data_IF_765978156112
#
_entry.id   IF_765978156112
#
_cell.length_a   1.000
_cell.length_b   1.000
_cell.length_c   1.000
_cell.angle_alpha   90.00
_cell.angle_beta   90.00
_cell.angle_gamma   90.00
#
_symmetry.space_group_name_H-M   'P 1'
#
loop_
_entity.id
_entity.type
_entity.pdbx_description
1 polymer ?
#
# COMPACT_ATOMS: atom_id res chain seq x y z
N UNK A 1 -38.45 6.02 -12.35
CA UNK A 1 -37.50 6.17 -13.83
C UNK A 1 -36.68 5.50 -13.80
N UNK A 2 -36.64 4.09 -14.70
CA UNK A 2 -35.89 3.26 -14.63
C UNK A 2 -34.43 3.66 -15.54
N UNK A 3 -33.28 3.15 -14.95
CA UNK A 3 -31.91 3.52 -14.71
C UNK A 3 -31.62 2.64 -16.07
N UNK A 4 -31.46 2.86 -17.28
CA UNK A 4 -31.03 1.72 -18.45
C UNK A 4 -29.48 1.83 -18.10
N UNK A 5 -29.29 0.35 -17.76
CA UNK A 5 -27.97 -0.39 -17.73
C UNK A 5 -27.54 -0.03 -18.44
N UNK A 6 -26.56 0.87 -18.82
CA UNK A 6 -25.60 0.76 -20.01
C UNK A 6 -24.50 -0.49 -20.48
N UNK A 7 -24.61 -1.24 -21.49
CA UNK A 7 -24.29 -2.24 -21.78
C UNK A 7 -23.18 -1.70 -22.16
N UNK A 8 -21.92 -2.16 -22.00
CA UNK A 8 -20.28 -1.18 -22.63
C UNK A 8 -20.37 -2.01 -24.22
N UNK A 9 -21.12 -2.86 -24.73
CA UNK A 9 -21.42 -3.62 -26.03
C UNK A 9 -21.99 -2.45 -27.07
N UNK A 10 -22.52 -1.52 -26.48
CA UNK A 10 -23.36 -0.75 -26.83
C UNK A 10 -23.08 0.12 -27.06
N UNK A 11 -21.73 0.85 -26.79
CA UNK A 11 -21.04 2.20 -25.98
C UNK A 11 -20.27 1.91 -27.40
N UNK A 12 -20.13 3.50 -28.43
CA UNK A 12 -18.64 3.15 -29.32
C UNK A 12 -17.58 3.64 -28.62
N UNK A 13 -16.81 3.30 -28.39
CA UNK A 13 -15.45 3.44 -27.19
C UNK A 13 -14.48 4.70 -28.51
N UNK A 14 -14.57 4.91 -29.42
CA UNK A 14 -13.82 5.81 -30.68
C UNK A 14 -14.34 7.09 -30.20
N UNK A 15 -15.61 7.21 -29.52
CA UNK A 15 -16.08 8.96 -29.12
C UNK A 15 -15.69 9.38 -27.81
N UNK A 16 -14.83 8.21 -26.92
CA UNK A 16 -14.22 8.95 -25.57
C UNK A 16 -13.03 9.60 -25.81
N UNK A 17 -11.97 9.38 -27.39
CA UNK A 17 -11.36 9.81 -27.75
C UNK A 17 -11.20 11.43 -28.39
N UNK A 18 -12.19 11.34 -28.72
CA UNK A 18 -13.53 12.24 -29.88
C UNK A 18 -13.43 13.10 -28.14
N UNK A 19 -14.17 13.16 -27.61
CA UNK A 19 -15.05 13.69 -26.37
C UNK A 19 -13.61 14.31 -25.48
N UNK A 20 -12.04 13.39 -25.05
CA UNK A 20 -11.49 14.14 -24.51
C UNK A 20 -11.00 15.14 -25.30
N UNK A 21 -10.55 15.20 -26.54
CA UNK A 21 -10.11 16.19 -26.96
C UNK A 21 -10.88 17.17 -27.01
N UNK A 22 -11.99 17.17 -27.15
CA UNK A 22 -13.18 18.45 -27.52
C UNK A 22 -13.59 18.90 -25.87
N UNK A 23 -13.47 18.70 -24.96
CA UNK A 23 -13.29 18.99 -23.86
C UNK A 23 -11.87 19.47 -23.05
N UNK A 24 -10.50 19.45 -24.07
CA UNK A 24 -8.98 19.66 -23.94
C UNK A 24 -8.97 21.16 -24.70
N UNK A 25 -9.90 20.97 -25.87
CA UNK A 25 -9.15 21.78 -27.04
C UNK A 25 -10.43 22.90 -27.06
N UNK A 26 -11.64 22.86 -26.60
CA UNK A 26 -12.74 23.58 -26.46
C UNK A 26 -13.16 24.17 -28.02
N UNK A 27 -12.48 23.62 -29.31
CA UNK A 27 -12.69 24.16 -30.32
C UNK A 27 -12.50 23.04 -31.15
N UNK A 28 -13.73 22.63 -32.13
CA UNK A 28 -13.39 21.56 -33.30
C UNK A 28 -13.08 21.44 -33.83
N UNK A 29 -12.48 22.28 -34.71
CA UNK A 29 -11.31 22.18 -35.53
C UNK A 29 -10.39 21.77 -35.18
N UNK A 30 -9.32 22.54 -33.64
CA UNK A 30 -8.11 21.70 -33.31
C UNK A 30 -8.66 19.95 -32.65
N UNK A 31 -9.54 19.94 -32.15
CA UNK A 31 -9.94 18.51 -31.71
C UNK A 31 -9.74 17.19 -32.62
N UNK A 32 -10.37 18.66 -33.77
CA UNK A 32 -10.42 17.10 -34.99
C UNK A 32 -8.74 16.99 -35.79
N UNK A 33 -7.70 18.03 -35.79
CA UNK A 33 -6.56 17.35 -35.94
C UNK A 33 -6.03 17.10 -34.90
N UNK A 34 -6.10 17.33 -33.52
CA UNK A 34 -5.62 16.06 -32.45
C UNK A 34 -6.35 14.74 -32.84
N UNK A 35 -7.12 14.24 -33.03
CA UNK A 35 -7.94 13.05 -33.42
C UNK A 35 -7.72 12.67 -34.25
N UNK A 36 -6.87 12.96 -35.92
CA UNK A 36 -6.96 12.80 -36.77
C UNK A 36 -7.95 12.61 -37.81
N UNK A 37 -9.16 12.96 -37.39
CA UNK A 37 -10.42 13.12 -38.61
C UNK A 37 -10.33 14.34 -38.95
N UNK A 38 -11.82 14.15 -40.35
CA UNK A 38 -12.05 15.18 -41.08
C UNK A 38 -12.92 16.13 -39.62
N UNK A 39 -13.28 17.21 -39.80
CA UNK A 39 -13.92 18.75 -39.05
C UNK A 39 -15.22 18.07 -39.03
N UNK A 40 -15.88 17.27 -40.18
CA UNK A 40 -17.63 16.67 -40.26
C UNK A 40 -17.88 15.71 -39.77
N UNK A 41 -16.35 14.79 -40.07
CA UNK A 41 -16.30 13.58 -39.08
C UNK A 41 -16.70 13.61 -37.53
N UNK A 42 -15.70 14.49 -37.18
CA UNK A 42 -15.84 15.44 -35.52
C UNK A 42 -17.20 15.90 -35.23
N UNK A 43 -17.89 16.97 -35.70
CA UNK A 43 -18.69 17.36 -35.86
C UNK A 43 -20.04 16.11 -35.72
N UNK A 44 -20.26 15.09 -36.45
CA UNK A 44 -20.95 14.36 -36.49
C UNK A 44 -20.77 13.40 -35.10
N UNK A 45 -19.73 13.07 -34.35
CA UNK A 45 -19.19 13.04 -33.32
C UNK A 45 -19.49 14.10 -32.22
N UNK A 46 -19.48 15.00 -31.94
CA UNK A 46 -19.94 15.66 -30.86
C UNK A 46 -21.98 15.49 -31.13
N UNK A 47 -22.18 15.54 -32.20
CA UNK A 47 -23.58 15.38 -32.23
C UNK A 47 -24.48 14.44 -31.12
N UNK A 48 -23.42 13.39 -31.68
CA UNK A 48 -23.41 11.71 -31.34
C UNK A 48 -23.65 12.04 -29.59
N UNK A 49 -23.00 12.51 -29.03
CA UNK A 49 -21.69 12.90 -27.79
C UNK A 49 -23.75 13.88 -27.15
N UNK A 50 -23.67 14.85 -27.62
CA UNK A 50 -25.05 16.09 -26.94
C UNK A 50 -26.07 14.89 -27.06
N UNK A 51 -26.11 14.02 -28.26
CA UNK A 51 -27.53 13.48 -27.67
C UNK A 51 -27.57 12.07 -26.69
N UNK A 52 -26.53 11.43 -26.66
CA UNK A 52 -26.04 10.33 -25.37
C UNK A 52 -26.27 11.35 -24.17
N UNK A 53 -25.92 12.10 -23.95
CA UNK A 53 -25.65 13.01 -22.50
C UNK A 53 -27.00 13.95 -22.76
N UNK A 54 -27.57 13.77 -23.47
CA UNK A 54 -28.51 14.95 -23.09
C UNK A 54 -28.30 16.63 -23.11
N UNK A 55 -27.31 16.91 -23.12
CA UNK A 55 -25.99 17.94 -23.23
C UNK A 55 -25.49 18.65 -24.24
N UNK A 56 -25.01 19.91 -24.44
CA UNK A 56 -24.26 20.50 -25.31
C UNK A 56 -23.07 19.84 -25.22
N UNK A 57 -22.63 20.35 -23.77
CA UNK A 57 -21.20 19.63 -24.12
C UNK A 57 -20.43 21.09 -24.46
N UNK A 58 -20.30 21.54 -25.20
CA UNK A 58 -19.78 22.93 -25.56
C UNK A 58 -20.91 24.19 -25.98
N UNK A 59 -20.84 25.66 -25.58
CA UNK A 59 -21.75 26.02 -25.85
C UNK A 59 -20.61 27.19 -26.40
N UNK A 60 -21.80 28.27 -27.19
CA UNK A 60 -20.93 29.07 -27.65
C UNK A 60 -20.44 30.53 -26.63
N UNK A 61 -19.68 30.99 -26.61
CA UNK A 61 -19.57 32.09 -25.61
C UNK A 61 -18.38 33.01 -26.33
N UNK A 62 -19.16 34.42 -26.92
CA UNK A 62 -18.21 35.63 -27.89
C UNK A 62 -17.54 34.89 -29.17
N UNK A 63 -16.11 34.74 -28.62
CA UNK A 63 -15.42 34.46 -29.85
C UNK A 63 -15.22 32.90 -30.09
N UNK A 64 -15.64 32.33 -28.99
CA UNK A 64 -14.92 30.53 -28.98
C UNK A 64 -15.56 29.84 -28.52
N UNK A 65 -15.98 28.61 -28.09
CA UNK A 65 -16.86 27.85 -26.59
C UNK A 65 -16.58 27.44 -25.32
N UNK A 66 -17.14 27.05 -24.71
CA UNK A 66 -17.07 27.56 -23.19
C UNK A 66 -17.55 25.61 -22.72
N UNK A 67 -17.14 25.38 -21.76
CA UNK A 67 -17.86 23.82 -21.07
C UNK A 67 -19.18 23.98 -20.57
N UNK A 68 -19.74 23.10 -20.69
CA UNK A 68 -21.29 23.21 -20.00
C UNK A 68 -20.85 22.74 -18.79
N UNK A 69 -21.80 22.52 -17.87
CA UNK A 69 -21.13 22.58 -16.16
C UNK A 69 -20.90 20.82 -16.19
N UNK A 70 -22.15 19.96 -16.74
CA UNK A 70 -21.84 18.15 -17.01
C UNK A 70 -20.24 18.08 -17.99
N UNK A 71 -20.29 18.67 -18.76
CA UNK A 71 -18.46 18.66 -19.36
C UNK A 71 -17.40 18.86 -18.54
N UNK A 72 -17.76 19.93 -17.86
CA UNK A 72 -16.35 20.12 -16.70
C UNK A 72 -16.57 19.13 -15.71
N UNK A 73 -17.61 18.02 -15.29
CA UNK A 73 -17.44 17.30 -14.72
C UNK A 73 -16.82 16.18 -15.29
N UNK A 74 -17.14 15.73 -16.58
CA UNK A 74 -16.60 14.74 -17.30
C UNK A 74 -15.64 15.05 -17.45
N UNK A 75 -15.10 15.85 -17.60
CA UNK A 75 -13.25 15.84 -18.09
C UNK A 75 -12.64 15.54 -16.98
N UNK A 76 -12.48 15.14 -15.74
CA UNK A 76 -11.72 14.15 -15.46
C UNK A 76 -12.30 12.48 -15.36
N UNK A 77 -13.33 12.34 -15.46
CA UNK A 77 -13.72 10.74 -15.31
C UNK A 77 -12.85 10.59 -16.77
N UNK A 78 -13.20 11.41 -17.93
CA UNK A 78 -13.09 10.91 -19.62
C UNK A 78 -11.17 10.79 -19.73
N UNK A 79 -10.94 11.39 -18.95
CA UNK A 79 -9.01 11.21 -18.82
C UNK A 79 -8.90 10.17 -17.98
N UNK A 80 -9.56 9.35 -16.66
CA UNK A 80 -9.17 8.78 -16.10
C UNK A 80 -9.31 7.18 -17.00
N UNK A 81 -10.33 7.20 -18.03
CA UNK A 81 -11.06 6.24 -18.69
C UNK A 81 -9.82 6.14 -19.61
N UNK A 82 -9.75 7.16 -20.71
CA UNK A 82 -8.33 7.02 -21.65
C UNK A 82 -7.34 6.74 -21.09
N UNK A 83 -6.97 7.14 -19.76
CA UNK A 83 -5.71 6.31 -19.59
C UNK A 83 -5.82 5.28 -19.36
N UNK A 84 -6.55 4.67 -18.68
CA UNK A 84 -6.93 3.09 -18.30
C UNK A 84 -6.88 2.58 -19.62
N UNK A 85 -7.54 2.92 -20.81
CA UNK A 85 -7.66 2.03 -22.13
C UNK A 85 -6.32 1.86 -22.63
N UNK A 86 -5.60 3.56 -22.62
CA UNK A 86 -4.13 3.49 -23.28
C UNK A 86 -3.40 2.46 -22.31
N UNK A 87 -3.03 2.00 -21.00
CA UNK A 87 -2.73 1.37 -20.31
C UNK A 87 -2.87 0.01 -20.45
N UNK A 88 -4.05 -0.23 -21.13
CA UNK A 88 -4.55 -2.14 -21.26
C UNK A 88 -4.16 -1.97 -23.02
N UNK A 89 -3.78 -1.44 -23.28
CA UNK A 89 -3.50 -1.54 -24.87
C UNK A 89 -1.53 -1.02 -25.11
N UNK A 90 -1.03 -0.90 -24.13
CA UNK A 90 -0.12 -0.39 -23.93
C UNK A 90 0.89 -1.52 -23.54
N UNK A 91 0.36 -2.84 -22.88
CA UNK A 91 1.19 -4.14 -22.03
C UNK A 91 2.47 -4.52 -23.40
N UNK A 92 3.13 -4.18 -22.97
CA UNK A 92 4.22 -4.70 -23.78
C UNK A 92 5.31 -3.90 -24.31
N UNK A 93 4.85 -2.29 -23.93
CA UNK A 93 5.56 -1.27 -24.01
C UNK A 93 6.36 -1.05 -22.66
N UNK A 94 7.74 -0.13 -22.55
CA UNK A 94 8.21 -0.09 -21.27
C UNK A 94 7.26 0.97 -20.21
N UNK A 95 7.29 0.68 -18.95
CA UNK A 95 6.89 1.35 -17.60
C UNK A 95 7.23 2.97 -17.68
N UNK A 96 6.57 4.09 -18.15
CA UNK A 96 7.38 5.20 -17.11
C UNK A 96 6.30 6.02 -16.16
N UNK A 97 7.05 5.81 -15.17
CA UNK A 97 6.64 6.09 -13.75
C UNK A 97 5.96 7.36 -13.69
N UNK A 98 6.96 8.48 -13.87
CA UNK A 98 6.46 9.41 -14.08
C UNK A 98 5.54 10.06 -14.97
N UNK A 99 4.93 9.63 -15.59
CA UNK A 99 3.45 9.66 -16.42
C UNK A 99 2.36 9.00 -16.35
N UNK A 100 2.22 7.74 -14.99
CA UNK A 100 1.59 6.91 -14.59
C UNK A 100 0.64 6.96 -14.09
N UNK A 101 -0.68 6.86 -14.09
CA UNK A 101 -1.94 6.35 -13.49
C UNK A 101 -1.89 5.58 -12.26
N UNK A 102 -1.27 4.35 -12.82
CA UNK A 102 -1.31 3.23 -11.80
C UNK A 102 -1.58 3.38 -10.42
N UNK A 103 -2.66 2.36 -9.95
CA UNK A 103 -3.05 2.42 -8.61
C UNK A 103 -2.05 0.97 -8.19
N UNK A 104 -0.91 0.92 -7.18
CA UNK A 104 -0.19 0.56 -6.92
C UNK A 104 -1.16 -0.02 -5.22
N UNK A 105 -1.66 -1.42 -5.15
CA UNK A 105 -2.11 -1.97 -3.60
C UNK A 105 -0.47 -3.09 -2.69
N UNK A 106 -0.50 -2.53 -1.83
CA UNK A 106 0.60 -2.90 -1.27
C UNK A 106 -0.09 -3.32 0.26
N UNK A 107 0.00 -4.60 1.09
CA UNK A 107 -0.16 -5.39 2.21
C UNK A 107 0.48 -5.19 3.10
N UNK A 108 0.98 -4.71 4.32
CA UNK A 108 1.64 -4.73 5.12
C UNK A 108 1.67 -4.87 6.89
N UNK A 109 1.92 -4.91 7.81
CA UNK A 109 1.89 -4.97 8.83
C UNK A 109 2.30 -3.58 9.16
N UNK A 110 1.24 -2.80 10.49
CA UNK A 110 1.46 -1.11 10.97
C UNK A 110 3.12 -1.38 10.53
N UNK A 111 3.65 -1.93 11.50
CA UNK A 111 4.75 -2.08 11.81
C UNK A 111 5.65 -1.76 10.48
N UNK A 112 5.92 -2.44 9.50
CA UNK A 112 6.15 -2.38 8.52
C UNK A 112 6.08 -0.84 8.15
N UNK A 113 4.88 -0.44 7.91
CA UNK A 113 4.13 1.12 7.57
C UNK A 113 5.10 1.97 8.38
N UNK A 114 5.42 1.87 9.74
CA UNK A 114 6.16 2.54 10.37
C UNK A 114 7.54 2.87 9.68
N UNK A 115 8.24 1.46 9.30
CA UNK A 115 9.59 1.83 9.11
C UNK A 115 10.12 2.35 7.35
N UNK A 116 8.84 2.03 6.34
CA UNK A 116 9.11 2.04 5.24
C UNK A 116 8.35 2.90 4.59
N UNK A 117 7.14 3.54 5.37
CA UNK A 117 6.19 4.57 4.86
C UNK A 117 6.46 6.11 4.40
N UNK A 118 7.31 6.91 5.14
CA UNK A 118 7.93 7.95 4.61
C UNK A 118 9.02 7.69 3.55
N UNK A 119 9.87 6.74 3.00
CA UNK A 119 10.79 6.08 1.98
C UNK A 119 9.77 5.65 0.99
N UNK A 120 8.85 5.13 1.06
CA UNK A 120 7.69 5.12 -0.14
C UNK A 120 7.02 6.50 -0.16
N UNK A 121 6.54 7.01 0.40
CA UNK A 121 5.59 8.20 0.00
C UNK A 121 7.21 9.01 -0.91
N UNK A 122 8.13 9.65 -0.31
CA UNK A 122 8.93 10.20 -0.81
C UNK A 122 9.64 9.92 -2.29
N UNK A 123 9.40 8.43 -2.43
CA UNK A 123 9.80 7.42 -3.87
C UNK A 123 8.49 7.94 -4.71
N UNK A 124 6.88 7.76 -4.45
CA UNK A 124 6.37 8.23 -5.06
C UNK A 124 6.05 9.44 -5.46
N UNK A 125 6.46 10.47 -4.81
CA UNK A 125 6.01 11.77 -4.83
C UNK A 125 7.09 12.12 -6.20
N UNK A 126 8.40 11.88 -5.98
CA UNK A 126 9.75 12.19 -7.16
C UNK A 126 9.35 11.22 -8.36
N UNK A 127 9.05 9.91 -8.31
CA UNK A 127 9.52 9.17 -9.43
C UNK A 127 8.35 8.91 -9.81
N UNK A 128 7.01 8.20 -9.51
CA UNK A 128 5.95 8.60 -10.13
C UNK A 128 4.38 9.36 -9.40
N UNK A 129 4.65 10.27 -9.54
CA UNK A 129 3.86 12.07 -8.81
C UNK A 129 2.37 11.66 -8.92
N UNK A 130 1.99 10.55 -10.41
CA UNK A 130 0.91 10.62 -10.78
C UNK A 130 0.32 9.15 -10.55
N UNK A 131 0.87 8.31 -9.64
CA UNK A 131 0.69 7.09 -9.79
C UNK A 131 -0.21 7.09 -8.29
N UNK A 132 -1.01 6.23 -7.92
CA UNK A 132 -1.75 6.15 -6.71
C UNK A 132 -0.75 5.06 -5.89
N UNK A 133 -0.41 5.07 -4.55
CA UNK A 133 -0.41 3.94 -3.54
C UNK A 133 -1.71 4.14 -2.77
N UNK A 134 -1.79 2.81 -2.43
CA UNK A 134 -2.79 2.03 -2.04
C UNK A 134 -2.27 1.20 -0.63
N UNK A 135 -2.33 1.81 0.52
CA UNK A 135 -1.80 0.61 1.66
C UNK A 135 -2.59 -0.08 2.29
N UNK A 136 -2.65 -0.87 2.42
CA UNK A 136 -3.65 -1.80 3.04
C UNK A 136 -3.45 -2.54 4.69
N UNK A 137 -3.62 -2.34 5.71
CA UNK A 137 -3.07 -2.86 6.77
C UNK A 137 -3.74 -4.69 6.66
N UNK A 138 -2.11 -5.52 6.64
CA UNK A 138 -2.10 -6.91 7.14
C UNK A 138 -3.12 -7.07 8.55
N UNK A 139 -4.50 -7.54 9.30
CA UNK A 139 -5.17 -7.89 10.24
C UNK A 139 -4.61 -9.44 10.13
N UNK A 140 -4.32 -9.85 11.64
CA UNK A 140 -4.08 -11.17 11.66
C UNK A 140 -4.97 -12.05 10.98
N UNK A 141 -6.23 -11.80 11.65
CA UNK A 141 -7.65 -12.66 11.03
C UNK A 141 -7.18 -12.53 9.36
N UNK A 142 -6.50 -11.80 8.72
CA UNK A 142 -6.13 -12.60 7.19
C UNK A 142 -4.91 -13.08 6.46
N UNK A 143 -4.13 -13.68 7.64
CA UNK A 143 -2.71 -14.40 7.73
C UNK A 143 -2.82 -15.69 6.83
N UNK A 144 -4.27 -16.22 7.28
CA UNK A 144 -4.53 -17.49 6.86
C UNK A 144 -5.00 -17.36 5.05
N UNK A 145 -5.37 -16.08 4.53
CA UNK A 145 -5.91 -15.93 3.40
C UNK A 145 -4.91 -14.92 2.94
N UNK A 146 -3.30 -14.90 3.08
CA UNK A 146 -2.59 -14.22 2.27
C UNK A 146 -2.28 -14.90 1.04
N UNK A 147 -2.24 -16.26 1.13
CA UNK A 147 -2.00 -16.83 -0.15
C UNK A 147 -3.23 -16.52 -1.48
N UNK A 148 -4.07 -16.28 -0.91
CA UNK A 148 -4.94 -16.16 -2.09
C UNK A 148 -4.99 -14.56 -2.39
N UNK A 149 -5.07 -13.87 -0.91
CA UNK A 149 -4.85 -12.06 -1.62
C UNK A 149 -3.40 -11.77 -1.90
N UNK A 150 -2.60 -12.14 -2.09
CA UNK A 150 -1.20 -12.24 -3.15
C UNK A 150 -1.65 -11.92 -4.37
N UNK A 151 -2.63 -12.75 -5.55
CA UNK A 151 -3.51 -12.51 -6.34
C UNK A 151 -4.07 -11.58 -6.54
N UNK A 152 -4.51 -10.87 -5.68
CA UNK A 152 -5.13 -9.46 -5.94
C UNK A 152 -4.12 -7.69 -5.67
N UNK A 153 -3.19 -8.06 -4.92
CA UNK A 153 -2.28 -7.35 -4.99
C UNK A 153 -1.15 -6.94 -5.51
N UNK A 154 -0.47 -5.87 -5.56
CA UNK A 154 0.63 -5.48 -6.42
C UNK A 154 1.85 -6.69 -5.28
N UNK A 155 1.81 -6.51 -3.87
CA UNK A 155 2.61 -7.44 -3.06
C UNK A 155 2.02 -7.23 -1.58
N UNK A 156 2.82 -8.15 -0.95
CA UNK A 156 2.37 -8.11 0.42
C UNK A 156 4.05 -7.78 0.95
N UNK A 157 3.83 -7.48 1.96
CA UNK A 157 5.20 -7.14 2.78
C UNK A 157 4.89 -7.54 4.21
N UNK A 158 5.59 -9.22 4.43
CA UNK A 158 5.39 -9.99 5.89
C UNK A 158 6.51 -10.79 5.66
N UNK A 159 7.35 -11.39 7.19
CA UNK A 159 7.89 -12.65 7.23
C UNK A 159 7.77 -13.50 6.39
N UNK A 160 8.74 -14.72 6.16
CA UNK A 160 8.38 -15.49 5.27
C UNK A 160 7.20 -16.77 5.85
N UNK A 161 7.23 -17.10 6.75
CA UNK A 161 6.72 -17.84 7.37
C UNK A 161 5.39 -18.99 6.84
N UNK A 162 4.35 -18.38 6.03
CA UNK A 162 3.40 -19.14 5.53
C UNK A 162 3.07 -18.97 3.97
N UNK A 163 4.24 -18.16 3.26
CA UNK A 163 4.14 -17.85 2.14
C UNK A 163 4.77 -18.48 1.04
N UNK A 164 6.46 -19.55 1.66
CA UNK A 164 7.42 -20.02 0.79
C UNK A 164 6.86 -21.29 0.34
N UNK A 165 5.95 -22.05 0.43
CA UNK A 165 5.47 -23.08 0.27
C UNK A 165 4.87 -22.81 -0.95
N UNK A 166 4.46 -21.47 -1.38
CA UNK A 166 3.59 -21.34 -2.35
C UNK A 166 4.20 -21.33 -3.77
N UNK A 167 3.66 -22.13 -4.31
CA UNK A 167 5.14 -22.33 -5.95
C UNK A 167 4.63 -21.39 -6.63
N UNK A 168 3.73 -20.53 -6.76
CA UNK A 168 3.31 -19.25 -7.92
C UNK A 168 3.62 -18.20 -7.28
N UNK A 169 3.89 -17.93 -6.01
CA UNK A 169 4.66 -16.96 -5.13
C UNK A 169 6.50 -16.99 -5.33
N UNK A 170 6.62 -15.64 -5.55
CA UNK A 170 8.08 -15.15 -5.47
C UNK A 170 8.14 -14.11 -4.28
N UNK A 171 8.97 -13.92 -4.01
CA UNK A 171 9.90 -12.83 -2.94
C UNK A 171 11.08 -12.73 -3.10
N UNK A 172 11.46 -10.94 -2.34
CA UNK A 172 12.51 -10.85 -2.19
C UNK A 172 12.75 -10.18 -0.80
N UNK A 173 13.66 -10.19 -0.13
CA UNK A 173 14.39 -9.97 1.20
C UNK A 173 14.04 -8.43 1.11
N UNK A 174 13.72 -7.48 1.66
CA UNK A 174 13.61 -5.93 2.14
C UNK A 174 14.62 -5.37 3.18
N UNK A 175 13.88 -5.88 4.33
CA UNK A 175 15.01 -5.73 5.45
C UNK A 175 15.27 -6.50 6.59
N UNK A 176 16.15 -6.60 7.37
CA UNK A 176 15.92 -7.52 8.47
C UNK A 176 15.93 -6.76 9.60
N UNK A 177 15.45 -7.08 10.85
CA UNK A 177 15.36 -6.33 12.19
C UNK A 177 15.50 -7.57 13.39
N UNK A 178 14.85 -6.84 14.49
CA UNK A 178 15.76 -7.75 16.00
C UNK A 178 14.23 -7.83 17.05
N UNK A 179 14.09 -8.42 17.50
CA UNK A 179 13.26 -8.35 18.91
C UNK A 179 13.86 -7.44 20.33
N UNK A 180 13.40 -6.89 20.52
CA UNK A 180 13.54 -6.45 21.72
C UNK A 180 12.61 -5.96 22.88
N UNK A 181 12.77 -5.63 24.22
CA UNK A 181 12.22 -5.83 24.96
C UNK A 181 11.86 -4.24 25.44
N UNK A 182 10.71 -3.65 25.31
CA UNK A 182 10.63 -2.21 25.94
C UNK A 182 9.77 -2.09 27.36
N UNK A 183 10.22 -1.17 28.31
CA UNK A 183 9.13 -0.76 29.40
C UNK A 183 9.32 0.33 29.73
N UNK A 184 8.80 0.94 30.30
CA UNK A 184 8.72 2.38 31.11
C UNK A 184 10.19 2.79 31.16
N UNK A 185 10.53 3.99 31.17
CA UNK A 185 11.99 4.66 32.11
C UNK A 185 11.76 4.28 33.68
N UNK A 186 10.83 4.56 33.96
CA UNK A 186 10.35 4.59 35.42
C UNK A 186 9.61 3.28 35.55
N UNK A 187 10.42 2.03 35.32
CA UNK A 187 10.12 0.90 35.37
C UNK A 187 11.27 0.67 36.57
N UNK A 188 10.72 -0.34 37.73
CA UNK A 188 11.64 -0.91 39.00
C UNK A 188 12.50 -2.02 38.31
N UNK A 189 12.55 -2.24 36.78
CA UNK A 189 13.43 -2.93 36.34
C UNK A 189 15.15 -2.00 36.44
N UNK A 190 15.77 -2.43 37.46
CA UNK A 190 16.58 -1.37 37.35
C UNK A 190 17.46 -1.52 36.17
N UNK A 191 19.08 -1.29 35.79
CA UNK A 191 19.80 -0.64 34.83
C UNK A 191 20.28 -2.41 34.57
N UNK A 192 20.03 -3.80 35.60
CA UNK A 192 20.39 -4.92 35.41
C UNK A 192 19.74 -5.74 33.52
N UNK A 193 20.53 -6.26 32.87
CA UNK A 193 20.00 -6.80 31.92
C UNK A 193 18.91 -8.04 32.33
N UNK A 194 18.00 -8.04 31.46
CA UNK A 194 16.58 -8.63 31.63
C UNK A 194 16.89 -10.12 31.36
N UNK A 195 16.20 -11.05 32.82
CA UNK A 195 16.39 -12.34 32.85
C UNK A 195 15.12 -13.13 32.28
N UNK A 196 15.11 -14.28 31.64
CA UNK A 196 13.63 -15.04 31.37
C UNK A 196 12.85 -15.56 32.91
N UNK A 197 13.15 -15.38 34.22
CA UNK A 197 12.73 -15.02 34.92
C UNK A 197 11.94 -13.65 35.46
N UNK A 198 12.58 -12.45 34.57
CA UNK A 198 11.60 -11.64 34.63
C UNK A 198 10.73 -11.62 33.77
N UNK A 199 10.84 -12.09 32.46
CA UNK A 199 9.73 -12.00 31.41
C UNK A 199 8.23 -12.91 31.88
N UNK A 200 8.91 -14.07 32.64
CA UNK A 200 7.95 -15.17 33.53
C UNK A 200 6.80 -14.52 34.10
N UNK A 201 7.38 -13.62 35.17
CA UNK A 201 6.43 -12.46 36.12
C UNK A 201 6.17 -11.21 35.69
N UNK A 202 6.28 -10.34 35.01
CA UNK A 202 6.11 -9.28 34.39
C UNK A 202 4.50 -9.54 33.83
N UNK A 203 3.95 -8.65 33.91
CA UNK A 203 2.62 -8.40 33.10
C UNK A 203 2.86 -8.06 31.45
N UNK A 204 2.13 -8.22 30.71
CA UNK A 204 2.63 -7.76 29.04
C UNK A 204 1.69 -6.91 28.36
N UNK A 205 2.01 -6.21 27.67
CA UNK A 205 1.14 -6.14 26.80
C UNK A 205 1.50 -6.68 25.39
N UNK A 206 0.44 -7.50 24.48
CA UNK A 206 0.95 -8.16 23.57
C UNK A 206 0.28 -7.66 22.13
N UNK A 207 0.98 -7.51 20.97
CA UNK A 207 0.38 -7.27 19.62
C UNK A 207 -0.46 -8.04 19.68
N UNK A 208 -1.66 -8.14 18.88
CA UNK A 208 -2.30 -9.45 18.58
C UNK A 208 -2.70 -10.36 19.57
N UNK A 209 -3.94 -10.97 20.05
CA UNK A 209 -4.28 -12.18 20.94
C UNK A 209 -4.69 -13.02 19.97
N UNK A 210 -4.06 -14.32 21.33
CA UNK A 210 -4.31 -15.85 20.02
C UNK A 210 -5.85 -16.00 20.01
N UNK A 211 -6.14 -16.08 18.88
CA UNK A 211 -8.02 -16.45 18.52
C UNK A 211 -7.90 -18.30 18.52
N UNK A 212 -8.94 -19.07 19.10
CA UNK A 212 -8.97 -20.41 19.10
C UNK A 212 -9.01 -20.44 17.23
N UNK A 213 -7.61 -21.58 16.85
CA UNK A 213 -7.94 -22.15 15.33
C UNK A 213 -7.04 -21.43 14.39
N UNK A 214 -6.27 -20.03 14.96
CA UNK A 214 -5.85 -19.16 14.17
C UNK A 214 -4.17 -19.88 14.08
N UNK A 215 -3.60 -19.47 13.77
CA UNK A 215 -1.78 -19.63 13.87
C UNK A 215 -1.47 -18.99 15.08
N UNK A 216 -0.48 -18.98 15.87
CA UNK A 216 -0.02 -18.22 16.96
C UNK A 216 0.28 -17.18 16.48
N UNK A 217 0.05 -15.91 17.06
CA UNK A 217 0.68 -14.33 16.82
C UNK A 217 2.54 -14.43 16.41
N UNK A 218 2.94 -13.54 15.62
CA UNK A 218 4.77 -13.82 15.96
C UNK A 218 5.36 -13.45 17.51
N UNK A 219 4.64 -12.24 17.77
CA UNK A 219 5.41 -12.32 19.74
C UNK A 219 5.02 -13.18 20.65
N UNK A 220 3.83 -13.82 20.62
CA UNK A 220 3.25 -14.78 21.54
C UNK A 220 4.01 -15.93 21.15
N UNK A 221 4.04 -16.35 19.63
CA UNK A 221 5.05 -17.46 19.58
C UNK A 221 6.64 -17.37 19.56
N UNK A 222 7.10 -16.31 19.54
CA UNK A 222 8.53 -15.95 19.93
C UNK A 222 8.47 -16.03 21.80
N UNK A 223 7.62 -15.41 22.26
CA UNK A 223 7.83 -15.97 23.66
C UNK A 223 7.72 -17.51 23.90
N UNK A 224 6.65 -18.04 23.39
CA UNK A 224 6.61 -19.96 23.59
C UNK A 224 7.57 -20.82 23.49
N UNK A 225 8.76 -19.90 21.83
CA UNK A 225 9.38 -20.74 21.55
C UNK A 225 10.87 -20.24 22.99
N UNK A 226 10.94 -19.53 22.99
CA UNK A 226 11.81 -19.24 25.02
C UNK A 226 10.87 -19.58 25.87
N UNK A 227 9.60 -20.60 26.29
CA UNK A 227 9.28 -21.10 27.24
C UNK A 227 8.57 -20.61 28.13
N UNK A 228 8.61 -18.70 27.41
CA UNK A 228 7.52 -17.90 27.84
C UNK A 228 5.92 -17.97 28.12
N UNK A 229 5.02 -18.07 29.37
CA UNK A 229 3.79 -17.64 29.04
C UNK A 229 3.52 -16.35 29.50
N UNK A 230 3.06 -15.75 28.62
CA UNK A 230 2.86 -14.37 29.37
C UNK A 230 1.99 -14.17 30.03
N UNK A 231 2.08 -13.03 31.06
CA UNK A 231 0.74 -13.14 31.76
C UNK A 231 0.14 -11.68 31.19
N UNK A 232 -0.29 -11.99 29.85
CA UNK A 232 -1.25 -11.01 28.91
C UNK A 232 -2.02 -10.16 30.03
N UNK A 233 -1.61 -8.81 30.33
CA UNK A 233 -2.75 -7.90 31.02
C UNK A 233 -3.49 -7.40 29.72
N UNK A 234 -2.88 -6.75 28.94
CA UNK A 234 -3.26 -6.02 27.62
C UNK A 234 -3.15 -6.67 25.96
N UNK A 235 -3.92 -6.81 25.34
CA UNK A 235 -3.69 -7.02 23.74
C UNK A 235 -3.65 -5.78 22.91
N UNK A 236 -3.58 -5.68 21.58
CA UNK A 236 -3.99 -5.11 21.09
C UNK A 236 -3.68 -5.41 19.37
N UNK A 237 -4.37 -4.90 18.69
CA UNK A 237 -4.67 -5.55 16.99
C UNK A 237 -3.63 -4.53 16.11
N UNK A 238 -2.70 -4.03 17.21
CA UNK A 238 -1.22 -3.16 16.37
C UNK A 238 0.24 -3.07 16.73
N UNK A 239 0.93 -2.81 16.02
CA UNK A 239 2.15 -2.92 16.54
C UNK A 239 2.80 -1.45 17.06
N UNK A 240 2.17 -0.53 16.68
CA UNK A 240 2.69 0.67 16.79
C UNK A 240 2.11 1.23 17.32
N UNK A 241 0.78 0.65 18.33
CA UNK A 241 0.43 1.23 19.66
C UNK A 241 0.96 0.90 20.98
N UNK A 242 1.96 -0.16 20.59
CA UNK A 242 2.21 -1.10 21.74
C UNK A 242 3.17 -0.15 22.99
N UNK A 243 4.28 0.80 22.29
CA UNK A 243 4.79 1.42 22.65
C UNK A 243 4.49 2.68 23.99
N UNK A 244 3.04 3.22 23.27
CA UNK A 244 1.71 4.52 24.14
C UNK A 244 1.18 3.08 25.36
N UNK A 245 1.16 2.01 25.27
CA UNK A 245 0.26 1.30 26.37
C UNK A 245 1.18 0.95 27.28
N UNK A 246 2.50 0.46 27.07
CA UNK A 246 3.80 0.06 27.77
C UNK A 246 3.73 1.62 29.00
N UNK A 247 4.01 2.86 28.07
CA UNK A 247 4.17 4.20 28.64
C UNK A 247 3.77 4.36 29.76
N UNK A 248 4.24 4.60 31.41
CA UNK A 248 3.86 4.87 32.13
C UNK A 248 3.29 3.75 33.29
N UNK A 249 3.50 2.83 32.67
CA UNK A 249 3.14 1.62 33.58
C UNK A 249 4.30 0.66 33.82
N UNK A 250 3.84 -0.49 34.80
CA UNK A 250 4.86 -1.51 35.11
C UNK A 250 4.84 -3.17 34.09
N UNK A 251 4.58 -2.60 32.84
CA UNK A 251 4.29 -4.12 31.77
C UNK A 251 5.76 -3.81 31.05
N UNK A 252 5.81 -4.60 30.65
CA UNK A 252 6.66 -5.39 29.70
C UNK A 252 5.99 -5.61 27.93
N UNK A 253 6.70 -5.02 27.01
CA UNK A 253 6.32 -6.05 25.75
C UNK A 253 7.07 -6.22 24.80
N UNK A 254 7.19 -7.05 23.92
CA UNK A 254 8.27 -7.55 23.18
C UNK A 254 7.57 -6.83 21.49
N UNK A 255 8.87 -6.12 20.84
CA UNK A 255 8.87 -5.41 19.66
C UNK A 255 10.10 -5.51 18.91
N UNK A 256 9.82 -5.06 17.59
CA UNK A 256 10.54 -4.70 16.82
C UNK A 256 11.78 -3.65 17.05
N UNK A 257 12.90 -3.83 17.24
CA UNK A 257 13.66 -2.93 17.39
C UNK A 257 13.69 -1.39 16.95
N UNK A 258 13.45 -1.41 15.48
CA UNK A 258 13.15 -0.13 14.79
C UNK A 258 12.06 0.48 14.97
N UNK A 259 10.98 -0.42 15.68
CA UNK A 259 9.88 0.61 16.16
C UNK A 259 9.99 0.61 17.64
N UNK A 260 11.01 0.13 18.27
CA UNK A 260 11.16 0.69 19.91
C UNK A 260 11.94 1.69 19.64
N UNK A 261 13.06 1.47 18.93
CA UNK A 261 14.10 3.04 18.94
C UNK A 261 13.01 4.49 18.21
N UNK A 262 12.34 4.42 17.44
CA UNK A 262 11.67 5.73 16.80
C UNK A 262 10.40 6.09 17.65
N UNK A 263 10.04 5.15 19.04
CA UNK A 263 9.17 5.79 19.97
C UNK A 263 9.75 5.85 21.21
N UNK A 264 10.61 5.36 21.60
CA UNK A 264 11.53 5.35 22.73
C UNK A 264 11.31 6.72 23.20
N UNK A 265 12.08 7.87 22.60
CA UNK A 265 11.86 9.08 22.93
C UNK A 265 10.59 9.71 23.49
N UNK A 266 9.92 9.75 22.31
CA UNK A 266 8.13 10.09 22.72
C UNK A 266 7.61 9.47 23.52
N UNK A 267 7.79 7.96 24.01
CA UNK A 267 7.11 8.17 25.17
C UNK A 267 7.90 7.29 26.49
N UNK A 268 8.88 7.66 26.37
CA UNK A 268 9.96 7.74 27.63
C UNK A 268 10.59 6.03 27.99
N UNK A 269 10.70 5.42 26.64
CA UNK A 269 10.80 4.02 27.04
C UNK A 269 12.60 3.72 27.17
N UNK A 270 12.44 2.46 28.22
CA UNK A 270 14.01 1.84 27.89
C UNK A 270 13.79 0.90 26.77
N UNK A 271 14.64 0.99 25.63
CA UNK A 271 14.77 -0.40 24.78
C UNK A 271 16.08 -1.39 25.50
N UNK A 272 15.41 -2.38 25.94
CA UNK A 272 15.92 -3.64 26.81
C UNK A 272 16.45 -4.74 25.59
N UNK A 273 17.61 -5.67 25.66
CA UNK A 273 18.12 -6.98 25.04
C UNK A 273 16.92 -7.89 25.39
N UNK A 274 16.30 -8.55 24.42
CA UNK A 274 15.01 -9.82 24.72
C UNK A 274 16.70 -10.89 25.10
N UNK A 275 15.94 -11.40 25.94
CA UNK A 275 17.08 -12.71 26.60
C UNK A 275 16.65 -13.93 25.93
N UNK A 276 17.86 -14.86 25.76
CA UNK A 276 17.55 -15.91 24.87
C UNK A 276 17.20 -16.14 23.54
N UNK A 277 17.66 -14.67 22.82
CA UNK A 277 17.93 -14.29 21.56
C UNK A 277 16.88 -14.76 20.44
N UNK A 278 15.73 -13.98 20.52
CA UNK A 278 14.75 -14.72 19.81
C UNK A 278 14.63 -14.54 18.50
N UNK A 279 14.80 -15.49 17.45
CA UNK A 279 15.10 -15.32 15.98
C UNK A 279 14.95 -14.14 15.52
N UNK A 280 15.58 -13.68 14.93
CA UNK A 280 15.45 -12.44 13.83
C UNK A 280 13.95 -11.97 12.73
N UNK A 281 14.01 -10.64 12.45
CA UNK A 281 12.42 -10.81 11.77
C UNK A 281 13.53 -10.73 10.42
N UNK A 282 12.66 -11.15 9.20
CA UNK A 282 13.06 -10.52 8.00
C UNK A 282 11.96 -10.36 7.22
N UNK A 283 11.72 -8.98 6.80
CA UNK A 283 10.77 -8.12 5.89
C UNK A 283 11.23 -8.48 4.73
N UNK A 284 9.90 -9.72 4.08
CA UNK A 284 9.82 -9.76 2.18
C UNK A 284 8.93 -9.35 1.64
N UNK A 285 9.47 -8.80 0.22
CA UNK A 285 7.76 -8.79 -0.79
C UNK A 285 7.91 -9.81 -0.99
N UNK A 286 6.40 -10.26 -1.40
CA UNK A 286 6.52 -11.04 -2.05
C UNK A 286 4.66 -11.01 -3.03
N UNK A 287 4.78 -11.19 -3.86
CA UNK A 287 3.70 -11.36 -5.64
C UNK A 287 3.63 -12.73 -6.34
N UNK A 288 2.62 -12.46 -7.08
CA UNK A 288 2.12 -13.34 -7.60
C UNK A 288 3.23 -13.42 -9.08
N UNK A 289 3.61 -14.90 -9.19
CA UNK A 289 4.19 -14.64 -10.53
C UNK A 289 3.59 -14.29 -11.94
N UNK A 290 2.45 -14.46 -11.90
CA UNK A 290 1.92 -13.87 -12.73
C UNK A 290 2.37 -12.43 -13.05
N UNK A 291 2.32 -11.49 -12.24
CA UNK A 291 3.19 -10.02 -12.31
C UNK A 291 4.54 -10.34 -12.91
N UNK A 292 5.24 -11.33 -12.74
CA UNK A 292 6.94 -11.12 -13.01
C UNK A 292 6.93 -10.51 -14.67
N UNK A 293 6.52 -10.65 -15.44
CA UNK A 293 6.64 -9.85 -16.94
C UNK A 293 5.64 -8.48 -16.96
N UNK A 294 5.21 -8.13 -15.98
CA UNK A 294 4.55 -6.58 -16.02
C UNK A 294 5.36 -5.22 -15.49
N UNK A 295 6.05 -4.89 -16.85
CA UNK A 295 7.37 -3.91 -16.07
C UNK A 295 6.82 -2.59 -15.32
N UNK A 296 5.31 -2.47 -14.93
CA UNK A 296 5.66 -1.76 -14.26
C UNK A 296 5.35 -2.34 -12.58
N UNK A 297 5.21 -3.17 -12.72
CA UNK A 297 6.00 -3.97 -11.34
C UNK A 297 6.95 -4.48 -10.82
N UNK A 298 7.63 -4.66 -11.89
CA UNK A 298 9.03 -4.57 -11.85
C UNK A 298 9.82 -3.27 -11.31
N UNK A 299 9.36 -2.36 -11.90
CA UNK A 299 9.51 -0.83 -11.14
C UNK A 299 9.19 -0.76 -9.76
N UNK A 300 8.18 -1.45 -9.23
CA UNK A 300 7.92 -1.66 -8.13
C UNK A 300 9.09 -2.20 -7.05
N UNK A 301 9.04 -3.08 -7.51
CA UNK A 301 10.21 -4.19 -6.93
C UNK A 301 11.77 -3.79 -6.64
N UNK A 302 12.12 -2.89 -7.82
CA UNK A 302 13.19 -2.31 -7.98
C UNK A 302 13.14 -1.06 -6.72
N UNK A 303 12.09 -0.45 -6.97
CA UNK A 303 12.02 0.82 -5.81
C UNK A 303 11.72 -0.15 -4.22
N UNK A 304 11.29 -0.74 -4.20
CA UNK A 304 11.25 -1.51 -2.81
C UNK A 304 12.30 -1.94 -2.22
N UNK A 305 13.00 -2.48 -3.67
CA UNK A 305 14.22 -3.29 -2.91
C UNK A 305 15.61 -2.32 -2.88
N UNK A 306 15.46 -1.05 -3.18
CA UNK A 306 15.95 0.13 -2.82
C UNK A 306 15.81 0.83 -2.21
N UNK A 307 14.78 0.93 -0.82
CA UNK A 307 14.06 1.85 0.30
C UNK A 307 14.64 0.43 1.30
N UNK A 308 15.17 -1.24 1.20
CA UNK A 308 14.90 -2.48 1.82
C UNK A 308 16.62 -2.24 1.72
N UNK A 309 17.57 -1.48 0.41
CA UNK A 309 19.59 -1.50 0.91
C UNK A 309 19.81 -0.37 1.71
N UNK A 310 18.52 0.88 1.70
CA UNK A 310 19.20 2.04 2.29
C UNK A 310 18.52 2.02 4.03
N UNK A 311 18.19 0.45 4.26
CA UNK A 311 17.61 0.62 5.41
C UNK A 311 18.69 -0.39 6.16
N UNK A 312 19.37 -1.12 5.67
CA UNK A 312 20.92 -2.21 5.58
C UNK A 312 21.78 -1.44 5.91
N UNK A 313 21.99 -0.09 5.38
CA UNK A 313 22.79 0.86 5.23
C UNK A 313 23.03 1.52 6.33
N UNK A 314 22.02 1.55 7.61
CA UNK A 314 21.22 2.51 8.77
C UNK A 314 20.94 1.41 9.45
N UNK A 315 21.52 -0.02 10.18
CA UNK A 315 20.93 -0.59 11.24
C UNK A 315 21.43 0.14 12.24
N UNK A 316 20.67 0.44 13.45
CA UNK A 316 20.87 0.48 14.51
C UNK A 316 20.98 -0.20 15.10
N UNK A 317 22.83 0.05 15.60
CA UNK A 317 23.20 -0.58 16.64
C UNK A 317 22.90 -0.63 18.01
#
# INVERSE_FOLDING_TARGET
MSRRTTQLAGLDLNLLVVLRELLRERNVTRAAERVGVSQPALSAALARLRRHFEDDLLVRSGRGYVLTPLARQLTRQVEDVCAAAEQLFATGSSFAPDTSVREFTLLMADYTLTVIGQSLAELFEREAPRARLRIRLVRESLSADLPRVVRFVDGVIAPPIELEEQPKLRSAELFRDEWVCVVWAGHELGDAALSLTDLQRLDWVVPYHREPGVALPPVPRRLAALGIAPRVALSVESYQAVPALVAGTHRIALVQRRLALQFAERFDLRVLECPGEPEGIVESLWWHDDLDPDPAHAWLREALSGIGEGLRDHNPG
#
